data_IF_898338023568
#
_entry.id   IF_898338023568
#
_cell.length_a   1.000
_cell.length_b   1.000
_cell.length_c   1.000
_cell.angle_alpha   90.00
_cell.angle_beta   90.00
_cell.angle_gamma   90.00
#
_symmetry.space_group_name_H-M   'P 1'
#
loop_
_entity.id
_entity.type
_entity.pdbx_description
1 polymer ?
#
# COMPACT_ATOMS: atom_id res chain seq x y z
N UNK A 1 71.94 37.44 -30.71
CA UNK A 1 70.71 36.02 -31.31
C UNK A 1 70.32 35.06 -30.35
N UNK A 2 69.05 35.18 -29.78
CA UNK A 2 68.57 34.43 -28.96
C UNK A 2 67.18 33.54 -29.15
N UNK A 3 67.32 32.24 -29.79
CA UNK A 3 66.45 31.33 -30.42
C UNK A 3 64.96 31.05 -29.42
N UNK A 4 63.66 31.76 -30.44
CA UNK A 4 62.50 31.26 -29.88
C UNK A 4 62.30 29.73 -29.59
N UNK A 5 61.78 29.29 -29.00
CA UNK A 5 61.11 27.88 -29.14
C UNK A 5 60.17 27.79 -29.18
N UNK A 6 59.41 27.27 -30.22
CA UNK A 6 57.88 27.10 -30.59
C UNK A 6 57.23 25.62 -29.43
N UNK A 7 56.76 25.80 -28.68
CA UNK A 7 55.92 24.70 -28.01
C UNK A 7 54.91 23.89 -28.84
N UNK A 8 55.12 22.40 -29.56
CA UNK A 8 54.49 21.73 -30.08
C UNK A 8 53.33 20.94 -29.06
N UNK A 9 52.11 21.60 -29.11
CA UNK A 9 50.50 21.13 -28.85
C UNK A 9 50.53 19.57 -29.62
N UNK A 10 50.89 18.64 -28.84
CA UNK A 10 50.54 17.34 -29.45
C UNK A 10 48.93 17.54 -28.98
N UNK A 11 47.65 17.06 -29.93
CA UNK A 11 46.36 16.85 -29.45
C UNK A 11 46.47 15.62 -29.63
N UNK A 12 46.54 14.55 -28.81
CA UNK A 12 45.86 13.32 -28.75
C UNK A 12 44.75 12.62 -28.84
N UNK A 13 44.14 12.53 -30.35
CA UNK A 13 42.77 12.00 -30.48
C UNK A 13 42.39 10.94 -29.93
N UNK A 14 41.59 10.84 -28.98
CA UNK A 14 41.36 9.04 -28.45
C UNK A 14 39.91 8.89 -29.07
N UNK A 15 40.50 8.14 -30.32
CA UNK A 15 39.10 8.12 -31.04
C UNK A 15 37.96 6.42 -29.81
N UNK A 16 37.28 6.96 -29.06
CA UNK A 16 36.38 5.67 -28.82
C UNK A 16 35.68 4.76 -29.78
N UNK A 17 35.61 3.33 -29.84
CA UNK A 17 34.73 2.46 -30.65
C UNK A 17 33.71 2.99 -30.16
N UNK A 18 33.08 3.52 -31.64
CA UNK A 18 31.65 3.31 -31.91
C UNK A 18 30.88 2.31 -31.73
N UNK A 19 30.17 1.91 -30.67
CA UNK A 19 28.79 0.86 -30.67
C UNK A 19 28.59 0.31 -32.09
N UNK A 20 28.96 -0.69 -32.63
CA UNK A 20 28.39 -1.17 -34.03
C UNK A 20 27.23 -1.55 -33.78
N UNK A 21 26.49 -0.12 -34.85
CA UNK A 21 24.92 -0.78 -34.83
C UNK A 21 24.93 -1.90 -35.01
N UNK A 22 24.08 -2.93 -33.67
CA UNK A 22 23.40 -4.05 -34.03
C UNK A 22 22.07 -3.70 -35.19
N UNK A 23 22.64 -3.97 -36.48
CA UNK A 23 21.28 -4.25 -36.93
C UNK A 23 20.53 -5.87 -37.14
N UNK A 24 20.38 -5.68 -35.92
CA UNK A 24 19.09 -6.76 -35.44
C UNK A 24 18.18 -6.68 -36.47
N UNK A 25 17.87 -7.20 -37.85
CA UNK A 25 16.71 -7.09 -38.60
C UNK A 25 16.07 -8.15 -38.35
N UNK A 26 15.74 -8.44 -37.09
CA UNK A 26 14.21 -8.36 -36.41
C UNK A 26 13.85 -8.12 -35.34
N UNK A 27 13.38 -6.58 -35.21
CA UNK A 27 12.77 -5.73 -34.46
C UNK A 27 11.59 -7.07 -34.77
N UNK A 28 10.65 -7.32 -33.97
CA UNK A 28 9.62 -7.96 -34.49
C UNK A 28 8.62 -6.71 -34.85
N UNK A 29 8.11 -6.87 -35.39
CA UNK A 29 6.95 -6.07 -36.24
C UNK A 29 5.97 -5.72 -35.24
N UNK A 30 5.59 -3.92 -35.39
CA UNK A 30 5.33 -3.67 -34.36
C UNK A 30 3.16 -4.43 -33.99
N UNK A 31 2.83 -5.40 -35.54
CA UNK A 31 1.49 -6.24 -34.69
C UNK A 31 1.78 -7.63 -34.05
N UNK A 32 3.25 -7.76 -33.54
CA UNK A 32 3.17 -9.01 -32.67
C UNK A 32 3.03 -8.62 -30.80
N UNK A 33 2.73 -7.37 -30.43
CA UNK A 33 2.48 -7.17 -29.57
C UNK A 33 0.97 -6.86 -28.76
N UNK A 34 0.17 -7.47 -29.16
CA UNK A 34 -1.19 -7.22 -28.99
C UNK A 34 -2.02 -8.65 -29.12
N UNK A 35 -2.09 -9.00 -28.01
CA UNK A 35 -2.54 -10.68 -27.67
C UNK A 35 -3.62 -10.81 -27.17
N UNK A 36 -5.02 -11.53 -27.41
CA UNK A 36 -5.84 -11.60 -26.41
C UNK A 36 -5.30 -12.36 -25.15
N UNK A 37 -5.50 -12.29 -23.97
CA UNK A 37 -4.94 -13.04 -23.26
C UNK A 37 -6.10 -13.71 -22.28
N UNK A 38 -6.47 -14.85 -21.56
CA UNK A 38 -7.76 -15.61 -21.33
C UNK A 38 -7.24 -15.54 -19.43
N UNK A 39 -8.34 -15.07 -19.08
CA UNK A 39 -8.39 -15.35 -17.51
C UNK A 39 -9.41 -16.06 -17.40
N UNK A 40 -9.76 -17.11 -16.80
CA UNK A 40 -10.55 -18.14 -15.97
C UNK A 40 -10.90 -17.46 -14.64
N UNK A 41 -11.74 -16.92 -14.31
CA UNK A 41 -12.43 -16.59 -13.02
C UNK A 41 -13.34 -18.04 -12.39
N UNK A 42 -12.96 -18.64 -11.02
CA UNK A 42 -13.48 -19.32 -10.72
C UNK A 42 -13.98 -18.93 -8.70
N UNK A 43 -15.43 -19.87 -8.72
CA UNK A 43 -15.87 -19.59 -6.79
C UNK A 43 -15.13 -20.42 -6.01
N UNK A 44 -14.18 -20.42 -5.61
CA UNK A 44 -14.08 -21.42 -3.93
C UNK A 44 -14.71 -21.38 -2.78
N UNK A 45 -15.77 -20.99 -2.73
CA UNK A 45 -16.54 -20.86 -1.86
C UNK A 45 -18.45 -21.90 -2.13
N UNK A 46 -18.09 -22.24 -3.05
CA UNK A 46 -19.95 -22.80 -3.79
C UNK A 46 -20.78 -22.52 -3.96
N UNK A 47 -20.49 -20.37 -3.50
CA UNK A 47 -21.66 -19.75 -4.09
C UNK A 47 -22.22 -19.84 -4.97
N UNK A 48 -21.45 -19.80 -6.44
CA UNK A 48 -21.45 -19.87 -7.65
C UNK A 48 -22.04 -21.22 -8.47
N UNK A 49 -21.89 -22.01 -7.67
CA UNK A 49 -22.53 -23.51 -7.61
C UNK A 49 -23.64 -23.68 -7.19
N UNK A 50 -23.86 -23.12 -5.70
CA UNK A 50 -25.41 -22.84 -5.55
C UNK A 50 -26.51 -22.14 -6.28
N UNK A 51 -26.00 -21.32 -7.11
CA UNK A 51 -26.54 -20.24 -7.82
C UNK A 51 -27.01 -20.60 -8.99
N UNK A 52 -26.15 -21.30 -9.96
CA UNK A 52 -25.95 -21.54 -10.99
C UNK A 52 -25.55 -22.89 -11.64
N UNK A 53 -25.09 -23.79 -10.69
CA UNK A 53 -24.89 -25.22 -10.93
C UNK A 53 -23.23 -25.62 -11.42
N UNK A 54 -22.51 -24.16 -11.09
CA UNK A 54 -21.38 -24.20 -11.34
C UNK A 54 -20.14 -23.38 -10.64
N UNK A 55 -19.14 -23.99 -10.77
CA UNK A 55 -17.83 -22.49 -10.19
C UNK A 55 -17.65 -21.74 -11.18
N UNK A 56 -18.06 -21.01 -11.95
CA UNK A 56 -17.91 -20.45 -13.41
C UNK A 56 -18.57 -18.98 -12.64
N UNK A 57 -17.13 -17.77 -12.03
CA UNK A 57 -17.95 -16.72 -11.45
C UNK A 57 -18.14 -15.54 -13.00
N UNK A 58 -19.43 -15.80 -13.02
CA UNK A 58 -20.16 -14.52 -13.73
C UNK A 58 -19.77 -13.29 -13.53
N UNK A 59 -20.07 -12.09 -14.47
CA UNK A 59 -19.87 -10.67 -14.44
C UNK A 59 -19.36 -10.25 -13.41
N UNK A 60 -18.16 -10.69 -13.09
CA UNK A 60 -16.74 -10.75 -11.98
C UNK A 60 -16.08 -9.05 -13.04
N UNK A 61 -15.65 -7.85 -11.91
CA UNK A 61 -15.22 -7.19 -12.65
C UNK A 61 -13.29 -7.57 -12.44
N UNK A 62 -12.84 -6.93 -13.50
CA UNK A 62 -11.29 -7.49 -13.31
C UNK A 62 -10.69 -6.04 -14.05
N UNK A 63 -9.62 -5.72 -13.07
CA UNK A 63 -8.47 -4.75 -12.38
C UNK A 63 -7.28 -5.24 -13.40
N UNK A 64 -6.84 -4.88 -14.25
CA UNK A 64 -4.96 -4.59 -14.75
C UNK A 64 -4.55 -3.83 -14.71
N UNK A 65 -3.63 -3.32 -13.83
CA UNK A 65 -2.81 -2.13 -13.63
C UNK A 65 -1.20 -2.62 -14.48
N UNK A 66 -0.45 -2.03 -14.68
CA UNK A 66 0.81 -2.27 -15.99
C UNK A 66 1.40 -1.38 -14.73
N UNK A 67 2.27 -2.20 -13.99
CA UNK A 67 3.57 -1.09 -13.24
C UNK A 67 4.24 -0.22 -13.92
N UNK A 68 4.85 -0.79 -14.92
CA UNK A 68 6.01 -0.91 -15.89
C UNK A 68 5.30 0.67 -17.27
N UNK A 69 4.15 0.74 -16.88
CA UNK A 69 3.85 1.69 -18.04
C UNK A 69 2.58 2.36 -17.54
N UNK A 70 1.86 2.62 -16.00
CA UNK A 70 1.07 2.95 -15.71
C UNK A 70 -0.54 2.89 -15.94
N UNK A 71 -0.51 2.30 -17.34
CA UNK A 71 -2.00 1.81 -18.01
C UNK A 71 -2.88 0.79 -17.10
N UNK A 72 -3.83 1.27 -16.70
CA UNK A 72 -4.95 0.60 -16.14
C UNK A 72 -6.16 0.42 -16.89
N UNK A 73 -6.15 -1.55 -16.77
CA UNK A 73 -7.21 -2.01 -18.01
C UNK A 73 -8.45 -2.53 -16.99
N UNK A 74 -9.85 -2.30 -17.61
CA UNK A 74 -11.27 -3.20 -16.75
C UNK A 74 -11.96 -4.03 -17.95
N UNK A 75 -12.35 -5.12 -17.17
CA UNK A 75 -12.59 -6.32 -17.82
C UNK A 75 -13.86 -7.19 -17.33
N UNK A 76 -15.27 -7.80 -17.80
CA UNK A 76 -15.83 -8.14 -17.23
C UNK A 76 -16.03 -9.70 -17.94
N UNK A 77 -16.20 -10.64 -16.69
CA UNK A 77 -16.14 -11.88 -16.74
C UNK A 77 -17.46 -12.18 -18.15
N UNK A 78 -17.84 -13.10 -18.82
CA UNK A 78 -18.87 -13.55 -19.40
C UNK A 78 -19.45 -14.34 -18.64
N UNK A 79 -20.83 -15.15 -18.94
CA UNK A 79 -21.37 -16.20 -18.16
C UNK A 79 -20.49 -17.52 -17.57
N UNK A 80 -19.33 -17.75 -18.56
CA UNK A 80 -18.77 -18.79 -18.50
C UNK A 80 -17.27 -18.73 -17.30
N UNK A 81 -17.43 -17.48 -16.79
CA UNK A 81 -16.27 -16.50 -16.01
C UNK A 81 -15.25 -16.28 -16.73
N UNK A 82 -14.87 -16.18 -17.95
CA UNK A 82 -13.92 -16.16 -19.06
C UNK A 82 -13.86 -14.39 -19.34
N UNK A 83 -12.96 -14.20 -19.08
CA UNK A 83 -12.41 -12.86 -19.83
C UNK A 83 -11.59 -12.87 -20.26
N UNK A 84 -11.66 -12.45 -21.78
CA UNK A 84 -10.66 -12.22 -23.16
C UNK A 84 -10.12 -10.77 -23.10
N UNK A 85 -9.14 -10.98 -22.78
CA UNK A 85 -8.68 -9.61 -22.21
C UNK A 85 -7.77 -9.20 -23.55
N UNK A 86 -7.70 -8.53 -24.54
CA UNK A 86 -7.29 -8.33 -25.53
C UNK A 86 -6.86 -6.42 -25.23
N UNK A 87 -5.72 -6.03 -26.43
CA UNK A 87 -4.88 -4.37 -25.96
C UNK A 87 -4.06 -5.00 -25.25
N UNK A 88 -3.56 -5.73 -24.48
CA UNK A 88 -2.41 -5.65 -23.17
C UNK A 88 -1.17 -5.98 -24.27
N UNK A 89 -0.22 -5.67 -23.44
CA UNK A 89 0.98 -6.10 -23.76
C UNK A 89 1.61 -7.19 -23.06
N UNK A 90 2.52 -7.84 -23.50
CA UNK A 90 3.25 -9.22 -22.47
C UNK A 90 3.80 -8.36 -21.27
N UNK A 91 3.65 -8.80 -20.28
CA UNK A 91 4.65 -8.30 -19.10
C UNK A 91 3.92 -8.68 -17.78
N UNK A 92 4.30 -8.04 -16.72
CA UNK A 92 3.52 -8.11 -14.96
C UNK A 92 2.46 -7.21 -15.24
N UNK A 93 1.32 -7.72 -14.55
CA UNK A 93 -0.12 -6.85 -14.09
C UNK A 93 -0.01 -7.03 -12.60
N UNK A 94 -0.61 -5.98 -11.88
CA UNK A 94 -1.03 -6.04 -10.89
C UNK A 94 -2.86 -6.69 -10.92
N UNK A 95 -3.32 -7.32 -10.10
CA UNK A 95 -4.94 -8.08 -10.63
C UNK A 95 -5.81 -8.17 -9.06
N UNK A 96 -6.52 -7.18 -9.34
CA UNK A 96 -7.85 -7.09 -8.73
C UNK A 96 -9.06 -7.43 -9.46
N UNK A 97 -9.86 -8.62 -8.75
CA UNK A 97 -11.23 -9.21 -9.23
C UNK A 97 -12.03 -9.15 -8.47
N UNK A 98 -12.87 -8.39 -8.46
CA UNK A 98 -14.33 -8.77 -7.31
C UNK A 98 -15.54 -9.28 -8.35
N UNK A 99 -16.71 -9.39 -7.41
CA UNK A 99 -17.83 -9.62 -8.28
C UNK A 99 -18.93 -9.62 -7.06
N UNK A 100 -19.50 -8.76 -6.60
CA UNK A 100 -20.31 -8.33 -5.63
C UNK A 100 -21.58 -8.61 -5.51
N UNK A 101 -22.04 -9.82 -4.66
CA UNK A 101 -23.02 -10.51 -4.37
C UNK A 101 -24.28 -9.40 -3.96
N UNK A 102 -25.60 -10.28 -4.37
CA UNK A 102 -26.75 -9.46 -4.76
C UNK A 102 -27.63 -9.63 -3.52
N UNK A 103 -28.37 -8.98 -2.65
CA UNK A 103 -29.48 -9.26 -1.22
C UNK A 103 -29.77 -10.75 -1.89
N UNK A 104 -30.20 -10.70 -2.95
CA UNK A 104 -31.28 -11.85 -3.90
C UNK A 104 -30.48 -13.36 -3.74
N UNK A 105 -29.38 -12.92 -4.14
CA UNK A 105 -28.42 -13.84 -4.41
C UNK A 105 -27.75 -14.45 -3.04
N UNK A 106 -27.78 -13.62 -2.15
CA UNK A 106 -27.33 -13.96 -0.53
C UNK A 106 -28.65 -15.14 0.21
N UNK A 107 -29.61 -14.28 -0.01
CA UNK A 107 -31.12 -14.69 0.28
C UNK A 107 -31.08 -16.29 -0.14
N UNK A 108 -30.98 -16.52 -1.70
CA UNK A 108 -30.96 -18.04 -2.00
C UNK A 108 -30.34 -19.18 -1.79
N UNK A 109 -28.90 -18.65 -1.31
CA UNK A 109 -27.43 -19.07 -1.25
C UNK A 109 -27.69 -19.30 0.77
N UNK A 110 -28.18 -18.56 1.13
CA UNK A 110 -27.97 -18.36 3.14
C UNK A 110 -29.03 -18.39 3.83
N UNK A 111 -30.16 -18.19 2.63
CA UNK A 111 -31.46 -18.43 3.31
C UNK A 111 -32.17 -17.23 4.10
N UNK A 112 -31.26 -15.98 4.10
CA UNK A 112 -31.26 -14.73 4.78
C UNK A 112 -30.60 -13.53 3.50
N UNK A 113 -31.66 -12.80 3.40
CA UNK A 113 -30.90 -11.43 2.62
C UNK A 113 -30.26 -10.64 3.10
N UNK A 114 -28.88 -10.73 3.02
CA UNK A 114 -27.74 -10.22 3.14
C UNK A 114 -27.25 -9.19 2.44
N UNK A 115 -26.31 -7.81 2.55
CA UNK A 115 -25.46 -6.91 1.83
C UNK A 115 -24.00 -6.85 2.06
N UNK A 116 -23.08 -6.75 1.57
CA UNK A 116 -21.47 -6.51 1.67
C UNK A 116 -20.87 -7.73 1.68
N UNK A 117 -21.57 -8.85 0.95
CA UNK A 117 -20.66 -9.68 0.26
C UNK A 117 -20.14 -9.91 -1.20
N UNK A 118 -19.09 -9.65 -1.46
CA UNK A 118 -18.49 -9.83 -2.35
C UNK A 118 -17.28 -11.25 -2.60
N UNK A 119 -17.38 -11.89 -3.66
CA UNK A 119 -15.97 -12.27 -4.00
C UNK A 119 -15.13 -11.95 -4.51
N UNK A 120 -13.66 -12.17 -4.05
CA UNK A 120 -12.68 -11.55 -4.69
C UNK A 120 -11.69 -12.50 -4.63
N UNK A 121 -10.27 -12.42 -5.37
CA UNK A 121 -8.85 -12.45 -5.24
C UNK A 121 -8.07 -12.59 -4.13
N UNK A 122 -7.64 -13.64 -3.58
CA UNK A 122 -6.60 -13.68 -1.93
C UNK A 122 -5.28 -14.26 -2.70
N UNK A 123 -5.38 -14.98 -3.48
CA UNK A 123 -3.87 -16.03 -3.48
C UNK A 123 -3.60 -15.78 -4.86
N UNK A 124 -3.73 -14.97 -6.11
CA UNK A 124 -3.20 -14.47 -7.30
C UNK A 124 -3.54 -13.03 -7.14
N UNK A 125 -2.29 -11.58 -7.09
CA UNK A 125 -2.58 -11.03 -6.88
C UNK A 125 -1.55 -10.11 -7.78
N UNK A 126 -0.75 -11.09 -8.35
CA UNK A 126 0.19 -10.62 -9.96
C UNK A 126 -0.19 -11.26 -10.41
N UNK A 127 -0.11 -11.15 -11.88
CA UNK A 127 0.08 -11.98 -13.04
C UNK A 127 1.14 -12.22 -14.43
N UNK A 128 1.68 -12.88 -14.89
CA UNK A 128 2.38 -12.32 -16.04
C UNK A 128 1.48 -13.02 -17.42
N UNK A 129 2.02 -11.87 -18.11
CA UNK A 129 1.32 -12.44 -19.42
C UNK A 129 2.19 -12.43 -20.63
N UNK A 130 2.30 -13.61 -21.47
CA UNK A 130 3.23 -13.54 -22.16
C UNK A 130 2.95 -14.73 -23.76
N UNK A 131 3.40 -13.36 -24.80
CA UNK A 131 2.78 -13.30 -26.16
C UNK A 131 2.74 -14.88 -26.41
N UNK A 132 1.88 -15.31 -27.26
CA UNK A 132 2.06 -16.94 -27.49
C UNK A 132 1.66 -17.66 -26.73
N UNK A 133 1.51 -17.60 -25.36
CA UNK A 133 1.08 -17.96 -24.40
C UNK A 133 -0.46 -17.83 -24.08
N UNK A 134 -0.98 -19.29 -24.54
CA UNK A 134 -2.63 -19.20 -24.82
C UNK A 134 -3.24 -19.87 -23.99
N UNK A 135 -2.65 -20.53 -22.88
CA UNK A 135 -2.97 -21.03 -21.82
C UNK A 135 -3.95 -20.36 -20.39
N UNK A 136 -4.95 -20.59 -20.30
CA UNK A 136 -5.93 -19.29 -19.34
C UNK A 136 -5.04 -19.26 -17.93
N UNK A 137 -4.95 -18.10 -17.89
CA UNK A 137 -4.88 -18.11 -16.01
C UNK A 137 -5.81 -18.37 -15.59
N UNK A 138 -5.43 -19.39 -14.43
CA UNK A 138 -6.87 -19.32 -13.51
C UNK A 138 -7.21 -18.58 -11.96
N UNK A 139 -8.18 -17.68 -12.13
CA UNK A 139 -8.25 -17.14 -10.93
C UNK A 139 -9.01 -17.59 -9.90
N UNK A 140 -8.61 -17.93 -8.76
CA UNK A 140 -10.07 -18.55 -7.76
C UNK A 140 -10.18 -17.06 -6.81
N UNK A 141 -11.83 -17.04 -6.46
CA UNK A 141 -11.97 -15.94 -5.80
C UNK A 141 -12.77 -16.85 -4.21
N UNK A 142 -12.08 -16.29 -3.11
CA UNK A 142 -12.81 -16.35 -1.82
C UNK A 142 -13.89 -15.35 -1.15
N UNK A 143 -15.10 -15.76 -0.62
CA UNK A 143 -15.93 -14.90 0.35
C UNK A 143 -15.19 -13.72 0.90
N UNK A 144 -15.55 -12.29 0.62
CA UNK A 144 -15.36 -11.63 1.67
C UNK A 144 -16.61 -10.51 2.17
N UNK A 145 -16.75 -11.12 3.83
CA UNK A 145 -18.18 -10.37 4.00
C UNK A 145 -17.27 -9.00 4.38
N UNK A 146 -18.39 -7.53 4.48
CA UNK A 146 -18.28 -6.54 5.27
C UNK A 146 -17.17 -5.83 4.68
N UNK A 147 -16.82 -5.06 4.87
CA UNK A 147 -15.40 -3.83 5.00
C UNK A 147 -14.33 -4.06 5.73
N UNK A 148 -13.30 -3.95 5.71
CA UNK A 148 -12.39 -3.76 6.72
C UNK A 148 -12.64 -2.96 7.83
N UNK A 149 -12.97 -3.13 8.79
CA UNK A 149 -13.44 -1.90 9.76
C UNK A 149 -12.61 -0.63 10.05
N UNK A 150 -11.28 -1.19 10.60
CA UNK A 150 -10.63 -0.03 10.78
C UNK A 150 -9.29 -0.09 9.74
N UNK A 151 -9.19 0.84 8.91
CA UNK A 151 -8.17 1.23 8.00
C UNK A 151 -7.56 2.25 8.21
N UNK A 152 -6.01 2.22 7.30
CA UNK A 152 -5.25 3.61 7.03
C UNK A 152 -6.01 4.22 6.18
N UNK A 153 -6.03 5.43 6.81
CA UNK A 153 -7.32 6.27 5.55
C UNK A 153 -5.84 6.99 4.65
N UNK A 154 -5.24 7.74 5.57
CA UNK A 154 -3.88 8.66 5.41
C UNK A 154 -2.35 8.58 5.79
N UNK A 155 -1.42 8.55 5.11
CA UNK A 155 0.10 8.95 5.08
C UNK A 155 0.58 9.71 5.07
N UNK A 156 1.04 10.94 5.75
CA UNK A 156 1.61 12.01 5.23
C UNK A 156 3.15 11.55 5.83
N UNK A 157 4.19 11.47 5.18
CA UNK A 157 5.61 11.33 5.46
C UNK A 157 6.58 11.97 4.32
N UNK A 158 6.51 12.70 3.82
CA UNK A 158 7.24 13.70 3.04
C UNK A 158 7.87 14.74 3.50
N UNK A 159 7.24 15.28 4.57
CA UNK A 159 7.38 16.76 4.97
C UNK A 159 7.33 17.93 4.04
N UNK A 160 7.27 19.48 4.71
CA UNK A 160 6.69 20.55 4.40
C UNK A 160 7.76 21.08 2.96
N UNK A 161 7.20 21.49 1.77
CA UNK A 161 7.64 22.28 0.88
C UNK A 161 8.23 23.38 1.31
N UNK A 162 10.06 23.98 0.99
CA UNK A 162 10.78 25.21 1.54
C UNK A 162 11.45 25.40 2.71
N UNK A 163 10.97 23.99 3.49
CA UNK A 163 11.40 24.23 5.09
C UNK A 163 12.80 23.31 5.11
N UNK A 164 13.74 23.37 4.33
CA UNK A 164 15.28 22.62 4.67
C UNK A 164 14.64 21.40 4.77
N UNK A 165 15.04 20.63 6.13
CA UNK A 165 15.36 19.37 6.23
C UNK A 165 14.43 19.31 7.81
N UNK A 166 13.53 19.40 7.33
CA UNK A 166 11.91 19.70 8.26
C UNK A 166 11.36 18.24 8.23
N UNK A 167 10.84 17.53 9.02
CA UNK A 167 10.42 16.08 9.01
C UNK A 167 9.56 15.97 10.46
N UNK A 168 9.43 16.81 10.84
CA UNK A 168 8.90 16.47 11.91
C UNK A 168 7.18 16.36 11.83
N UNK A 169 6.60 16.58 10.97
CA UNK A 169 4.93 17.34 10.58
C UNK A 169 4.58 16.17 10.10
N UNK A 170 4.74 14.62 10.44
CA UNK A 170 4.32 13.32 9.90
C UNK A 170 3.63 12.77 10.26
N UNK A 171 2.38 11.98 9.46
CA UNK A 171 1.68 11.37 11.20
C UNK A 171 1.17 9.88 10.03
N UNK A 172 0.28 8.96 10.94
CA UNK A 172 -0.74 8.60 10.22
C UNK A 172 -2.42 8.50 10.81
N UNK A 173 -3.40 8.05 9.73
CA UNK A 173 -4.20 8.31 9.60
C UNK A 173 -5.40 7.16 10.00
N UNK A 174 -6.19 6.86 11.16
CA UNK A 174 -6.79 5.61 10.58
C UNK A 174 -8.10 6.10 10.98
N UNK A 175 -8.90 5.18 10.24
CA UNK A 175 -10.45 5.48 10.10
C UNK A 175 -11.54 4.26 9.73
N UNK A 176 -12.57 4.61 11.22
CA UNK A 176 -13.25 3.57 11.19
C UNK A 176 -14.16 3.48 10.03
N UNK A 177 -14.79 2.64 9.15
CA UNK A 177 -15.35 2.81 7.54
C UNK A 177 -16.81 1.61 8.32
N UNK A 178 -16.72 0.70 9.25
CA UNK A 178 -17.12 0.31 10.40
C UNK A 178 -18.38 0.71 10.55
N UNK A 179 -20.14 0.40 11.00
CA UNK A 179 -21.20 0.54 11.60
C UNK A 179 -21.33 0.35 13.06
N UNK A 180 -20.20 0.14 13.65
CA UNK A 180 -19.87 0.07 15.00
C UNK A 180 -18.54 0.87 15.24
N UNK A 181 -18.95 1.05 16.85
CA UNK A 181 -17.94 2.07 17.83
C UNK A 181 -16.57 0.45 17.95
N UNK A 182 -15.40 0.66 17.26
CA UNK A 182 -13.89 0.54 17.77
C UNK A 182 -13.23 1.01 18.51
N UNK A 183 -12.48 0.14 19.38
CA UNK A 183 -12.01 1.04 20.25
C UNK A 183 -10.18 0.44 19.95
N UNK A 184 -9.53 1.65 20.46
CA UNK A 184 -8.08 1.93 19.50
C UNK A 184 -7.08 0.93 20.72
N UNK A 185 -7.87 1.07 22.01
CA UNK A 185 -6.91 0.49 22.92
C UNK A 185 -5.99 -0.91 23.01
N UNK A 186 -4.57 -0.52 23.22
CA UNK A 186 -3.89 -2.13 22.32
C UNK A 186 -4.06 -2.37 20.89
N UNK A 187 -4.29 -1.73 20.08
CA UNK A 187 -3.83 -1.83 18.96
C UNK A 187 -2.50 -1.29 18.73
N UNK A 188 -1.64 -2.22 17.77
CA UNK A 188 -0.21 -1.81 17.51
C UNK A 188 -0.13 -0.93 16.18
N UNK A 189 0.67 -0.09 16.19
CA UNK A 189 1.28 0.34 14.97
C UNK A 189 2.98 0.18 14.89
N UNK A 190 2.99 -0.66 13.62
CA UNK A 190 4.00 -0.92 13.53
C UNK A 190 5.09 -0.53 12.23
N UNK A 191 5.90 0.23 11.82
CA UNK A 191 6.95 -0.02 11.32
C UNK A 191 7.82 -1.55 10.73
N UNK A 192 7.58 -1.74 9.28
CA UNK A 192 7.60 -3.16 8.87
C UNK A 192 9.25 -3.17 8.25
N UNK A 193 10.23 -3.81 8.85
CA UNK A 193 11.21 -3.51 8.89
C UNK A 193 11.92 -4.70 7.58
N UNK A 194 13.07 -3.60 6.64
CA UNK A 194 13.82 -4.47 5.49
C UNK A 194 15.01 -3.51 6.15
N UNK A 195 16.01 -4.34 5.65
CA UNK A 195 17.28 -3.54 5.32
C UNK A 195 18.05 -3.63 3.98
N UNK A 196 18.31 -2.63 3.30
CA UNK A 196 18.98 -3.00 1.99
C UNK A 196 20.43 -2.55 2.21
N UNK A 197 21.12 -2.17 3.96
CA UNK A 197 22.36 -2.01 3.93
C UNK A 197 22.75 -3.83 4.16
N UNK A 198 22.02 -4.23 5.00
CA UNK A 198 21.96 -5.69 5.45
C UNK A 198 21.33 -6.72 4.60
N UNK A 199 21.39 -6.56 4.11
CA UNK A 199 20.43 -7.31 3.08
C UNK A 199 19.39 -8.59 2.85
N UNK A 200 18.49 -7.26 4.17
CA UNK A 200 17.38 -8.22 5.06
C UNK A 200 16.08 -7.42 4.27
N UNK A 201 15.13 -8.77 3.76
CA UNK A 201 13.79 -8.46 3.35
C UNK A 201 13.21 -9.56 3.64
N UNK A 202 12.53 -9.91 4.46
CA UNK A 202 11.15 -10.45 5.00
C UNK A 202 9.77 -10.99 4.18
N UNK A 203 9.76 -10.40 3.43
CA UNK A 203 8.38 -10.55 2.27
C UNK A 203 8.08 -11.80 2.21
N UNK A 204 8.87 -12.55 2.01
CA UNK A 204 8.39 -14.18 1.52
C UNK A 204 8.42 -14.68 3.19
N UNK A 205 8.57 -14.25 4.15
CA UNK A 205 8.21 -14.89 5.44
C UNK A 205 6.45 -15.25 5.24
N UNK A 206 6.19 -16.82 5.57
CA UNK A 206 4.76 -17.16 5.16
C UNK A 206 3.87 -16.55 6.51
N UNK A 207 4.17 -16.28 7.62
CA UNK A 207 3.71 -15.79 8.71
C UNK A 207 3.87 -14.79 9.46
N UNK A 208 4.88 -14.16 9.49
CA UNK A 208 5.04 -12.79 10.20
C UNK A 208 5.71 -11.88 9.60
N UNK A 209 5.02 -10.38 9.94
CA UNK A 209 5.92 -9.13 9.90
C UNK A 209 6.73 -9.27 10.78
N UNK A 210 7.90 -8.84 10.41
CA UNK A 210 9.29 -8.34 10.90
C UNK A 210 8.65 -6.54 11.70
N UNK A 211 9.83 -6.44 12.50
CA UNK A 211 9.46 -4.95 13.13
C UNK A 211 10.87 -4.77 14.30
N UNK A 212 10.91 -3.09 13.95
CA UNK A 212 12.10 -2.64 14.97
C UNK A 212 11.51 -1.66 15.52
N UNK A 213 10.26 -1.00 15.08
CA UNK A 213 9.73 0.37 15.64
C UNK A 213 7.83 -0.36 15.50
N UNK A 214 7.89 -0.41 17.17
CA UNK A 214 6.19 -0.59 17.75
C UNK A 214 6.00 0.21 18.67
N UNK A 215 4.47 0.64 18.28
CA UNK A 215 3.79 1.41 18.97
C UNK A 215 2.43 0.83 19.43
N UNK A 216 1.92 1.13 20.24
CA UNK A 216 0.51 0.63 20.30
C UNK A 216 -0.12 1.66 21.03
N UNK A 217 -1.47 1.70 21.08
CA UNK A 217 -2.36 2.76 21.58
C UNK A 217 -2.50 2.55 22.77
N UNK A 218 -2.52 3.46 23.64
CA UNK A 218 -3.16 3.38 25.44
C UNK A 218 -4.25 2.75 25.92
N UNK A 219 -4.60 2.70 26.77
CA UNK A 219 -5.91 2.25 27.67
C UNK A 219 -6.23 0.65 28.01
N UNK A 220 -6.74 0.80 28.81
CA UNK A 220 -7.12 -0.71 29.21
C UNK A 220 -8.56 -1.51 28.46
N UNK A 221 -9.06 -1.20 27.36
CA UNK A 221 -9.67 -2.12 26.06
C UNK A 221 -10.92 -0.99 26.08
N UNK A 222 -11.55 0.10 26.83
CA UNK A 222 -12.82 0.65 26.13
C UNK A 222 -12.48 2.06 26.55
N UNK A 223 -11.32 2.94 26.43
CA UNK A 223 -11.17 4.33 26.94
C UNK A 223 -10.73 5.12 25.69
N UNK A 224 -10.55 4.28 24.40
CA UNK A 224 -10.90 5.21 23.08
C UNK A 224 -11.52 4.96 22.10
N UNK A 225 -12.69 4.81 22.28
CA UNK A 225 -13.17 4.58 21.11
C UNK A 225 -13.63 5.80 20.05
N UNK A 226 -13.20 5.01 18.74
CA UNK A 226 -13.51 5.77 17.32
C UNK A 226 -14.97 5.54 17.00
N UNK A 227 -15.52 6.03 16.50
CA UNK A 227 -16.93 5.98 16.02
C UNK A 227 -17.05 6.30 14.48
N UNK A 228 -18.06 4.83 14.29
CA UNK A 228 -18.78 4.84 12.54
C UNK A 228 -18.14 6.21 11.93
N UNK A 229 -17.49 6.31 11.29
CA UNK A 229 -17.25 7.34 10.27
C UNK A 229 -16.01 8.27 10.52
N UNK A 230 -15.66 8.00 11.54
CA UNK A 230 -14.71 9.21 12.67
C UNK A 230 -13.17 8.65 12.06
N UNK A 231 -12.09 10.17 12.00
CA UNK A 231 -11.10 9.47 11.62
C UNK A 231 -9.95 10.03 12.65
N UNK A 232 -8.84 9.44 13.20
CA UNK A 232 -7.78 9.42 14.34
C UNK A 232 -6.83 10.11 13.45
N UNK A 233 -6.00 11.31 13.90
CA UNK A 233 -4.46 11.49 13.47
C UNK A 233 -3.36 10.87 14.53
N UNK A 234 -2.63 10.30 14.27
CA UNK A 234 -1.57 10.19 15.28
C UNK A 234 -0.14 10.56 14.55
N UNK A 235 0.05 12.03 15.28
CA UNK A 235 1.64 12.89 14.70
C UNK A 235 2.55 12.09 15.12
N UNK A 236 3.72 12.30 14.67
CA UNK A 236 4.89 12.36 15.18
C UNK A 236 5.55 13.01 16.18
N UNK A 237 4.86 14.47 16.10
CA UNK A 237 4.66 15.66 17.14
C UNK A 237 3.59 16.09 16.72
N UNK A 238 2.85 16.11 18.10
CA UNK A 238 1.17 16.53 18.02
C UNK A 238 1.32 18.30 18.12
N UNK A 239 2.42 19.25 17.52
CA UNK A 239 2.33 20.37 17.06
C UNK A 239 1.49 21.33 16.23
N UNK A 240 1.42 22.46 16.36
CA UNK A 240 1.44 23.51 15.03
C UNK A 240 2.53 24.34 14.34
N UNK A 241 3.07 22.70 13.46
CA UNK A 241 4.05 22.45 12.33
C UNK A 241 3.84 23.99 12.12
N UNK A 242 3.19 24.82 11.55
CA UNK A 242 3.14 25.94 10.24
C UNK A 242 3.98 27.16 11.63
N UNK A 243 4.00 27.29 12.84
CA UNK A 243 5.35 27.78 13.23
C UNK A 243 6.38 28.14 12.97
N UNK A 244 6.60 26.73 12.65
CA UNK A 244 8.75 26.27 12.22
C UNK A 244 8.56 25.99 10.55
N UNK A 245 7.63 25.63 10.04
CA UNK A 245 7.47 25.59 8.75
C UNK A 245 6.21 26.03 8.31
N UNK A 246 5.84 27.27 7.29
CA UNK A 246 4.59 28.34 7.50
C UNK A 246 3.99 27.20 6.30
N UNK A 247 4.35 26.17 5.24
CA UNK A 247 3.79 25.34 4.24
C UNK A 247 3.44 24.15 4.96
N UNK A 248 3.92 23.78 6.07
CA UNK A 248 3.59 22.54 6.68
C UNK A 248 1.91 22.50 7.64
N UNK A 249 1.42 21.12 7.72
CA UNK A 249 0.65 21.02 8.73
C UNK A 249 0.12 21.46 9.92
N UNK A 250 -0.75 21.76 11.08
CA UNK A 250 -1.32 21.97 11.99
C UNK A 250 -2.01 20.28 12.94
N UNK A 251 -0.70 20.07 13.55
CA UNK A 251 -1.32 18.64 13.95
C UNK A 251 -1.75 19.02 15.42
N UNK A 252 -1.87 19.91 15.97
CA UNK A 252 -2.21 20.06 17.39
C UNK A 252 -3.32 19.52 18.11
N UNK A 253 -4.14 19.04 17.88
CA UNK A 253 -5.58 18.67 17.58
C UNK A 253 -5.69 17.17 17.20
N UNK A 254 -3.97 16.56 17.27
CA UNK A 254 -3.66 15.31 16.72
C UNK A 254 -4.72 14.39 17.69
N UNK A 255 -5.31 13.13 17.96
CA UNK A 255 -6.00 11.91 18.41
C UNK A 255 -4.83 11.51 19.66
N UNK A 256 -3.91 11.27 18.65
CA UNK A 256 -2.38 10.78 19.65
C UNK A 256 -1.01 10.80 19.43
N UNK A 257 0.24 11.05 19.43
CA UNK A 257 1.83 11.20 18.99
C UNK A 257 2.66 10.23 19.17
N UNK A 258 3.43 10.15 18.57
CA UNK A 258 4.31 9.14 18.98
C UNK A 258 5.92 9.24 19.60
N UNK A 259 5.49 10.63 21.00
CA UNK A 259 6.28 11.11 21.55
C UNK A 259 7.56 10.01 21.98
N UNK A 260 8.90 9.97 21.87
CA UNK A 260 9.93 9.95 22.25
C UNK A 260 10.60 10.04 23.78
N UNK A 261 9.94 9.80 24.43
CA UNK A 261 10.75 10.50 25.92
C UNK A 261 12.43 10.04 26.42
N UNK A 262 12.83 8.95 25.50
CA UNK A 262 14.32 9.32 25.59
C UNK A 262 15.16 9.72 24.20
N UNK A 263 14.76 10.15 23.68
CA UNK A 263 15.28 11.30 22.62
C UNK A 263 15.30 12.79 23.33
N UNK A 264 15.57 13.73 22.09
CA UNK A 264 15.21 15.13 21.65
C UNK A 264 14.12 15.35 21.01
N UNK A 265 13.16 15.00 21.17
CA UNK A 265 11.38 14.85 21.18
C UNK A 265 10.44 15.77 21.67
N UNK A 266 9.18 16.50 21.22
CA UNK A 266 8.89 17.19 21.54
C UNK A 266 7.51 16.61 21.92
N UNK A 267 7.19 16.54 23.09
CA UNK A 267 5.99 16.35 23.86
C UNK A 267 4.67 17.83 24.08
N UNK A 268 3.61 17.10 23.43
CA UNK A 268 2.60 17.92 23.79
C UNK A 268 1.45 17.04 24.91
N UNK A 269 1.53 17.86 25.85
CA UNK A 269 0.80 17.34 27.29
C UNK A 269 -0.48 17.41 27.26
N UNK A 270 -1.17 17.83 25.94
CA UNK A 270 -2.23 17.90 25.73
C UNK A 270 -2.92 17.02 25.51
N UNK A 271 -1.88 16.13 24.47
CA UNK A 271 -2.39 14.78 23.90
C UNK A 271 -1.94 13.61 23.94
N UNK A 272 -2.48 12.65 24.01
CA UNK A 272 -1.95 11.53 24.77
C UNK A 272 -1.17 10.45 23.58
N UNK A 273 -0.33 10.50 24.91
CA UNK A 273 0.85 9.48 24.23
C UNK A 273 0.67 8.33 23.91
N UNK A 274 1.29 7.41 22.43
CA UNK A 274 1.57 6.06 22.25
C UNK A 274 2.45 5.81 23.08
N UNK A 275 2.04 4.15 23.30
CA UNK A 275 2.69 3.11 23.97
C UNK A 275 3.82 2.92 23.39
N UNK A 276 5.68 2.95 23.22
CA UNK A 276 6.37 2.72 22.85
C UNK A 276 6.80 1.26 23.35
N UNK A 277 6.60 0.12 22.07
CA UNK A 277 6.83 -1.01 22.91
C UNK A 277 8.08 -1.66 22.34
N UNK A 278 9.01 -0.86 21.22
CA UNK A 278 10.42 -0.93 20.61
C UNK A 278 10.26 -0.14 19.43
N UNK A 279 11.29 1.13 19.80
CA UNK A 279 11.70 1.63 18.61
C UNK A 279 13.70 2.09 19.27
N UNK A 280 14.38 1.05 19.13
CA UNK A 280 15.84 1.29 19.48
C UNK A 280 16.88 2.30 19.44
N UNK A 281 16.18 3.46 18.18
CA UNK A 281 17.06 4.05 17.36
C UNK A 281 15.91 5.81 16.58
N UNK A 282 16.69 6.74 16.87
CA UNK A 282 15.87 8.04 16.12
C UNK A 282 15.82 8.74 17.10
N UNK A 283 15.72 10.20 16.94
CA UNK A 283 15.17 11.00 17.62
C UNK A 283 13.78 10.59 17.84
N UNK A 284 12.95 10.93 16.63
CA UNK A 284 11.29 10.93 16.31
C UNK A 284 11.12 9.70 15.85
N UNK A 285 9.85 9.30 15.75
CA UNK A 285 9.04 8.38 15.29
C UNK A 285 9.62 8.24 13.59
N UNK A 286 9.96 6.87 13.16
CA UNK A 286 10.76 7.06 12.26
C UNK A 286 10.10 6.11 11.11
N UNK A 287 9.21 6.72 10.11
CA UNK A 287 8.57 5.92 9.38
C UNK A 287 9.22 6.84 7.56
N UNK A 288 9.91 6.89 7.71
CA UNK A 288 10.84 7.18 6.45
C UNK A 288 10.45 8.47 5.69
N UNK A 289 10.38 8.47 4.69
CA UNK A 289 9.30 9.65 3.96
C UNK A 289 9.33 8.88 2.23
N UNK A 290 10.46 9.26 1.57
CA UNK A 290 9.93 8.74 0.36
C UNK A 290 9.68 7.34 -0.19
N UNK A 291 9.87 6.31 1.10
CA UNK A 291 9.64 4.81 1.52
C UNK A 291 9.57 4.53 2.89
N UNK A 292 8.54 3.64 3.03
CA UNK A 292 8.16 3.15 4.17
C UNK A 292 6.95 1.94 3.85
N UNK A 293 7.06 1.50 5.56
CA UNK A 293 5.60 0.29 4.99
C UNK A 293 5.38 0.26 7.00
N UNK A 294 4.16 0.18 6.59
CA UNK A 294 3.31 0.09 8.29
C UNK A 294 2.26 -0.67 7.74
N UNK A 295 2.09 -1.25 9.57
CA UNK A 295 0.90 -2.09 9.89
C UNK A 295 0.33 -1.53 10.54
N UNK A 296 -0.93 -2.06 11.02
CA UNK A 296 -2.01 -1.70 11.62
C UNK A 296 -2.03 -3.54 12.49
N UNK A 297 -2.03 -3.35 13.65
CA UNK A 297 -2.17 -5.18 14.27
C UNK A 297 -2.87 -4.90 15.72
N UNK A 298 -3.28 -5.93 16.10
CA UNK A 298 -4.04 -6.20 17.16
C UNK A 298 -4.37 -7.69 17.74
N UNK A 299 -3.53 -8.01 18.62
CA UNK A 299 -2.86 -8.91 19.45
C UNK A 299 -2.86 -8.33 20.84
N UNK A 300 -2.50 -9.25 22.02
CA UNK A 300 -1.60 -9.16 23.39
C UNK A 300 -0.14 -8.65 22.98
N UNK A 301 0.12 -7.68 23.14
CA UNK A 301 1.46 -7.34 23.44
C UNK A 301 2.87 -7.91 23.97
N UNK A 302 2.17 -8.86 24.68
CA UNK A 302 3.07 -9.59 25.51
C UNK A 302 3.65 -10.44 24.98
N UNK A 303 2.72 -11.22 23.61
CA UNK A 303 3.05 -12.22 22.49
C UNK A 303 3.47 -12.12 21.91
N UNK A 304 4.20 -10.84 21.54
CA UNK A 304 5.37 -10.35 20.61
C UNK A 304 6.58 -11.55 20.74
N UNK A 305 7.09 -11.68 19.45
CA UNK A 305 7.95 -13.10 19.36
C UNK A 305 9.25 -11.80 19.54
N UNK A 306 10.39 -12.30 20.30
CA UNK A 306 11.55 -11.33 20.05
C UNK A 306 12.47 -12.78 18.56
N UNK A 307 12.85 -11.57 17.38
CA UNK A 307 13.81 -12.18 17.23
C UNK A 307 14.80 -11.13 16.55
N UNK A 308 15.86 -11.69 16.63
CA UNK A 308 17.38 -10.94 16.96
C UNK A 308 17.33 -9.72 17.64
N UNK A 309 17.17 -8.53 16.94
CA UNK A 309 16.63 -6.83 16.73
C UNK A 309 15.57 -6.40 16.83
N UNK A 310 14.60 -7.30 16.29
CA UNK A 310 13.06 -7.20 15.70
C UNK A 310 12.36 -7.70 16.54
N UNK A 311 11.00 -7.69 16.43
CA UNK A 311 9.70 -8.63 16.87
C UNK A 311 9.31 -8.89 15.61
N UNK A 312 8.82 -9.98 15.64
CA UNK A 312 7.94 -10.68 14.72
C UNK A 312 5.80 -10.83 15.40
N UNK A 313 5.25 -9.89 14.21
CA UNK A 313 4.07 -9.96 14.55
C UNK A 313 3.20 -10.38 13.64
N UNK A 314 2.34 -11.87 14.12
CA UNK A 314 1.69 -12.59 13.14
C UNK A 314 0.98 -11.91 12.43
N UNK A 315 0.88 -12.46 11.11
CA UNK A 315 0.15 -11.91 9.62
C UNK A 315 -1.63 -11.58 10.34
N UNK A 316 -2.02 -13.39 10.59
CA UNK A 316 -3.16 -13.23 11.42
C UNK A 316 -3.63 -12.26 11.92
N UNK A 317 -3.05 -11.21 12.84
CA UNK A 317 -3.10 -10.19 13.93
C UNK A 317 -2.98 -8.91 12.75
N UNK A 318 -2.44 -8.53 12.00
CA UNK A 318 -2.55 -7.36 11.02
C UNK A 318 -4.07 -7.19 10.48
N UNK A 319 -4.45 -5.84 10.72
CA UNK A 319 -5.60 -5.83 10.45
C UNK A 319 -5.47 -4.23 8.95
N UNK A 320 -4.48 -3.85 8.91
CA UNK A 320 -4.21 -3.56 7.62
C UNK A 320 -2.69 -3.19 7.11
N UNK A 321 -2.17 -2.80 6.30
CA UNK A 321 -0.51 -2.34 5.70
C UNK A 321 -0.41 -1.74 4.43
N UNK A 322 0.70 -1.15 4.81
CA UNK A 322 0.47 -0.25 3.39
C UNK A 322 2.10 0.13 3.15
N UNK A 323 2.25 0.21 1.95
CA UNK A 323 3.65 0.29 1.15
C UNK A 323 3.72 1.55 0.48
N UNK A 324 5.16 2.56 1.06
CA UNK A 324 4.79 3.40 0.10
C UNK A 324 6.75 3.53 -0.45
N UNK A 325 6.56 3.56 -1.59
CA UNK A 325 7.58 3.37 -2.55
C UNK A 325 8.35 4.93 -2.97
N UNK A 326 9.53 5.08 -3.43
CA UNK A 326 10.01 6.12 -4.24
C UNK A 326 9.71 6.08 -5.63
N UNK A 327 9.78 4.61 -6.05
CA UNK A 327 9.16 4.28 -7.08
C UNK A 327 8.36 3.41 -6.99
N UNK A 328 6.84 3.15 -7.01
CA UNK A 328 5.75 2.67 -6.99
C UNK A 328 5.85 1.24 -8.12
N UNK A 329 6.35 1.26 -9.55
CA UNK A 329 6.69 0.32 -10.10
C UNK A 329 7.37 -0.27 -10.56
N UNK A 330 8.46 -0.06 -8.95
CA UNK A 330 9.39 -1.46 -8.67
C UNK A 330 9.33 -2.27 -7.68
N UNK A 331 8.09 -3.40 -7.84
CA UNK A 331 7.59 -4.44 -7.26
C UNK A 331 8.17 -5.15 -6.95
N UNK A 332 8.90 -5.74 -7.62
CA UNK A 332 10.47 -6.39 -7.79
C UNK A 332 11.47 -5.72 -6.20
N UNK A 333 11.27 -4.62 -5.75
CA UNK A 333 11.60 -4.35 -4.38
C UNK A 333 11.36 -4.28 -3.02
N UNK A 334 9.52 -4.30 -3.05
CA UNK A 334 8.92 -5.02 -2.06
C UNK A 334 9.11 -5.27 -1.00
N UNK A 335 8.87 -4.74 0.18
CA UNK A 335 9.39 -5.30 1.13
C UNK A 335 8.17 -5.88 1.82
N UNK A 336 6.80 -5.71 1.76
CA UNK A 336 6.01 -5.92 2.39
C UNK A 336 5.53 -7.55 1.61
N UNK A 337 4.44 -8.31 2.09
CA UNK A 337 4.08 -9.75 1.41
C UNK A 337 2.66 -9.29 0.66
N UNK A 338 2.93 -9.68 -0.45
CA UNK A 338 1.88 -9.55 -1.17
C UNK A 338 0.36 -10.08 -0.83
N UNK A 339 0.07 -10.97 0.12
CA UNK A 339 -1.12 -11.03 0.76
C UNK A 339 -1.77 -9.96 2.31
N UNK A 340 -0.86 -9.37 2.35
CA UNK A 340 -1.20 -7.79 3.27
C UNK A 340 -0.90 -6.40 2.26
N UNK A 341 0.25 -6.51 1.54
CA UNK A 341 -0.14 -5.49 0.27
C UNK A 341 0.69 -5.43 -1.06
N UNK A 342 -0.10 -5.92 -1.98
CA UNK A 342 0.53 -6.82 -3.31
C UNK A 342 1.05 -5.51 -4.05
N UNK A 343 0.76 -4.11 -4.02
CA UNK A 343 1.07 -3.07 -4.73
C UNK A 343 1.93 -1.89 -3.75
N UNK A 344 2.10 -0.63 -4.24
CA UNK A 344 2.73 0.04 -3.51
C UNK A 344 1.86 1.63 -3.69
N UNK A 345 1.76 2.43 -2.85
CA UNK A 345 1.67 3.83 -2.58
C UNK A 345 2.79 4.34 -3.18
N UNK A 346 3.27 6.28 -2.93
CA UNK A 346 4.66 6.76 -2.94
C UNK A 346 4.42 7.38 -4.50
N UNK A 347 5.90 7.48 -4.85
CA UNK A 347 6.25 8.18 -5.76
C UNK A 347 6.61 9.40 -5.36
N UNK A 348 6.46 10.21 -4.39
CA UNK A 348 6.72 11.30 -3.73
C UNK A 348 8.08 11.63 -3.23
N UNK A 349 8.05 12.99 -3.52
CA UNK A 349 10.36 13.07 -3.21
C UNK A 349 9.69 13.64 -1.70
N UNK A 350 11.31 14.04 -1.04
CA UNK A 350 10.99 14.28 -0.04
C UNK A 350 10.40 16.07 0.05
N UNK A 351 10.27 16.71 0.91
CA UNK A 351 9.55 17.80 1.17
C UNK A 351 9.05 18.54 -0.13
N UNK A 352 7.65 18.06 -0.50
CA UNK A 352 6.68 18.11 -1.53
C UNK A 352 5.38 18.60 -0.51
N UNK A 353 5.48 18.76 0.45
CA UNK A 353 3.84 18.61 1.26
C UNK A 353 2.74 17.68 0.72
N UNK A 354 3.39 16.66 -0.58
CA UNK A 354 1.83 15.66 -0.84
C UNK A 354 1.66 14.50 0.26
N UNK A 355 0.29 14.06 0.39
CA UNK A 355 0.03 12.97 0.96
C UNK A 355 -0.09 11.94 0.06
N UNK A 356 -0.23 10.74 0.72
CA UNK A 356 -0.86 9.65 0.27
C UNK A 356 -2.09 9.12 1.15
N UNK A 357 -2.86 9.30 0.36
CA UNK A 357 -4.74 9.21 0.68
C UNK A 357 -5.62 7.95 0.25
N UNK A 358 -6.21 7.37 1.10
CA UNK A 358 -6.73 6.21 0.32
C UNK A 358 -7.83 6.60 -0.39
N UNK A 359 -8.21 6.35 -1.12
CA UNK A 359 -9.31 5.98 -2.44
C UNK A 359 -11.05 6.08 -1.96
N UNK A 360 -11.74 7.12 -2.42
CA UNK A 360 -13.05 6.19 -1.36
C UNK A 360 -13.76 6.08 -3.09
N UNK A 361 -14.76 4.92 -2.48
CA UNK A 361 -15.31 3.96 -3.43
C UNK A 361 -17.32 4.74 -3.17
N UNK A 362 -17.57 5.16 -1.90
CA UNK A 362 -18.79 5.59 -1.74
C UNK A 362 -18.96 6.22 -0.51
N UNK A 363 -20.07 7.45 0.06
CA UNK A 363 -20.10 8.26 0.92
C UNK A 363 -21.38 8.07 1.17
N UNK A 364 -22.06 6.96 0.99
CA UNK A 364 -23.71 6.55 1.86
C UNK A 364 -23.74 5.56 2.91
N UNK A 365 -24.15 5.54 4.05
CA UNK A 365 -24.52 6.45 4.49
C UNK A 365 -22.83 7.25 5.41
N UNK A 366 -22.02 6.46 4.85
CA UNK A 366 -20.33 7.11 5.80
C UNK A 366 -19.39 6.42 4.50
N UNK A 367 -18.50 7.47 4.60
CA UNK A 367 -17.12 7.43 3.55
C UNK A 367 -17.16 5.53 3.83
N UNK A 368 -16.47 5.04 2.69
CA UNK A 368 -16.03 3.44 2.16
C UNK A 368 -14.86 3.91 1.40
N UNK A 369 -13.61 3.54 2.48
CA UNK A 369 -12.26 3.61 1.44
C UNK A 369 -11.78 2.47 0.63
N UNK A 370 -11.12 2.57 -0.70
CA UNK A 370 -10.69 1.44 -1.16
C UNK A 370 -9.75 0.62 0.00
N UNK A 371 -10.09 -0.65 -0.06
CA UNK A 371 -9.29 -1.82 0.23
C UNK A 371 -9.00 -3.01 -0.37
N UNK A 372 -8.28 -3.14 -1.18
CA UNK A 372 -8.12 -4.16 -2.24
C UNK A 372 -6.90 -5.05 -1.14
N UNK A 373 -6.01 -4.99 -0.70
CA UNK A 373 -4.39 -4.94 -0.04
C UNK A 373 -3.81 -5.08 -0.97
N UNK A 374 -4.18 -3.62 -2.00
CA UNK A 374 -2.93 -3.24 -2.69
C UNK A 374 -3.11 -2.03 -2.89
N UNK A 375 -1.84 -1.40 -2.31
CA UNK A 375 -1.77 0.24 -2.58
C UNK A 375 -1.62 0.73 -3.36
N UNK A 376 -1.65 0.45 -4.90
CA UNK A 376 -1.44 0.67 -6.21
C UNK A 376 -2.73 1.27 -6.33
N UNK A 377 -3.74 0.90 -6.21
CA UNK A 377 -5.02 0.64 -6.38
C UNK A 377 -6.04 1.66 -5.21
N UNK A 378 -5.73 0.93 -3.94
CA UNK A 378 -5.93 1.58 -2.63
C UNK A 378 -5.77 3.38 -2.11
N UNK A 379 -4.85 4.15 -2.88
CA UNK A 379 -4.11 5.52 -2.97
C UNK A 379 -3.66 6.06 -3.75
N UNK A 380 -3.79 7.21 -3.90
CA UNK A 380 -4.11 8.41 -4.53
C UNK A 380 -2.74 9.37 -3.67
N UNK A 381 -2.16 9.82 -4.71
CA UNK A 381 -1.56 11.10 -4.49
C UNK A 381 -1.91 12.26 -4.39
N UNK A 382 -2.58 13.52 -3.10
CA UNK A 382 -3.20 14.51 -2.82
C UNK A 382 -2.39 15.27 -2.70
N UNK A 383 -2.95 16.61 -3.27
CA UNK A 383 -1.45 18.18 -3.28
C UNK A 383 -0.89 18.29 -1.96
N UNK A 384 -2.00 17.79 -0.74
CA UNK A 384 -1.55 18.47 0.53
C UNK A 384 -2.02 17.28 1.69
N UNK A 385 -1.65 17.29 2.97
CA UNK A 385 -2.16 16.42 3.34
C UNK A 385 -3.81 16.87 4.13
N UNK A 386 -4.81 15.58 4.73
CA UNK A 386 -6.06 16.48 5.34
C UNK A 386 -6.31 15.38 6.47
N UNK A 387 -5.56 16.14 7.79
CA UNK A 387 -6.21 15.47 8.45
C UNK A 387 -7.49 16.02 9.34
N UNK A 388 -7.83 14.94 9.92
CA UNK A 388 -9.07 14.48 10.08
C UNK A 388 -10.14 14.43 8.91
N UNK A 389 -10.07 14.50 7.90
CA UNK A 389 -10.55 14.26 6.92
C UNK A 389 -10.63 13.53 5.34
N UNK A 390 -11.31 13.70 4.43
CA UNK A 390 -11.07 12.94 3.55
C UNK A 390 -11.67 14.23 2.07
N UNK A 391 -10.42 14.20 1.05
CA UNK A 391 -10.56 15.08 -0.08
C UNK A 391 -11.37 14.47 -0.82
#
# INVERSE_FOLDING_TARGET
MKRTYKYLLLLLLISFPSCSMLTDNDMPAVAERQTTFTLQIKDKSNFMTALFGTDNVRSANVFLQSPALGNTYRFTADSNGIVSAAGLLSGKYLLSVERIMSESEMESISGTSASGYKLVNKEVRNIELIAGDNTPILIRLDVQAGVTPLVISEIYACGPPGAGLYYHDKYLEVYNQSDSVIYLDGIIVAVIYSSSYLGLNYRDDPLYVHSKSIWMFPGSGNEYPIQPGEFFVCAEDAIDHRINASSSVDLSASAFEFYKDDAPDIDNPGIPNMIRIYQDSGNDWLIGGEKGALAIAKFPADSLIPYNDEFLIPYSAVLDAVEYMKDPTRLDLKTVNPGLDAGSAGGIQFYTGKSMERKKVTSTPRIILRDENNSSFDFEIIPGPTPGGHH
#
